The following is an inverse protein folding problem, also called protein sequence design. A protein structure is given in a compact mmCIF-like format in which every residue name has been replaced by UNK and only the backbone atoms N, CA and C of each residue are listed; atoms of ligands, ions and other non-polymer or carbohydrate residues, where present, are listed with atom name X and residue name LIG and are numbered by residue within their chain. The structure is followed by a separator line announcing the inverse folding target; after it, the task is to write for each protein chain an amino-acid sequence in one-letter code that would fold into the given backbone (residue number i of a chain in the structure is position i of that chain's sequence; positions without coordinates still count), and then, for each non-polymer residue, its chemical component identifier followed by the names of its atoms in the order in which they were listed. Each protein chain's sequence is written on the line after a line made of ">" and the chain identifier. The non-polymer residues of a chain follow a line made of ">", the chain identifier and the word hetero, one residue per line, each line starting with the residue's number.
data_IF_357979143581
#
_entry.id   IF_357979143581
#
_cell.length_a   1.000
_cell.length_b   1.000
_cell.length_c   1.000
_cell.angle_alpha   90.00
_cell.angle_beta   90.00
_cell.angle_gamma   90.00
#
_symmetry.space_group_name_H-M   'P 1'
#
loop_
_entity.id
_entity.type
_entity.pdbx_description
1 polymer ?
#
# COMPACT_ATOMS: atom_id res chain seq x y z
N UNK A 1 -15.30 -5.26 6.75
CA UNK A 1 -13.83 -4.48 7.40
C UNK A 1 -14.90 -2.79 7.36
N UNK A 2 -15.21 -2.15 8.03
CA UNK A 2 -16.05 -0.96 7.92
C UNK A 2 -15.11 0.36 7.00
N UNK A 3 -13.87 0.31 6.68
CA UNK A 3 -13.35 1.03 5.74
C UNK A 3 -13.34 0.24 4.80
N UNK A 4 -13.75 -0.56 3.86
CA UNK A 4 -13.98 -1.33 2.60
C UNK A 4 -12.29 -1.27 1.99
N UNK A 5 -11.53 -1.70 2.77
CA UNK A 5 -9.98 -1.49 2.68
C UNK A 5 -9.91 -2.88 2.35
N UNK A 6 -10.44 -3.91 2.58
CA UNK A 6 -10.00 -5.45 2.36
C UNK A 6 -11.03 -5.82 0.76
N UNK A 7 -10.10 -6.22 -0.09
CA UNK A 7 -10.86 -6.65 -1.06
C UNK A 7 -10.82 -7.72 -1.64
N UNK A 8 -11.71 -8.43 -2.09
CA UNK A 8 -12.05 -9.87 -2.59
C UNK A 8 -10.90 -9.57 -3.99
N UNK A 9 -10.57 -10.49 -4.25
CA UNK A 9 -9.60 -11.41 -5.66
C UNK A 9 -10.55 -12.16 -6.61
N UNK A 10 -10.93 -12.08 -7.51
CA UNK A 10 -11.88 -12.60 -8.30
C UNK A 10 -11.11 -13.19 -9.49
N UNK A 11 -10.16 -12.79 -9.47
CA UNK A 11 -8.86 -12.90 -11.01
C UNK A 11 -8.15 -14.35 -10.48
N UNK A 12 -7.72 -14.92 -11.63
CA UNK A 12 -6.64 -15.87 -10.89
C UNK A 12 -5.86 -15.85 -11.77
N UNK A 13 -4.66 -14.99 -11.09
CA UNK A 13 -3.37 -14.02 -11.82
C UNK A 13 -2.17 -15.57 -11.96
N UNK A 14 -2.67 -16.76 -11.38
CA UNK A 14 -1.57 -17.90 -11.32
C UNK A 14 -2.26 -18.85 -12.85
N UNK A 15 -2.91 -18.13 -13.08
CA UNK A 15 -4.15 -18.90 -14.22
C UNK A 15 -3.63 -18.17 -16.17
N UNK A 16 -2.84 -16.95 -15.87
CA UNK A 16 -2.78 -16.60 -16.87
C UNK A 16 -1.94 -17.38 -18.00
N UNK A 17 -3.06 -17.69 -19.41
CA UNK A 17 -1.76 -18.90 -20.27
C UNK A 17 -0.46 -17.87 -20.88
N UNK A 18 0.59 -18.65 -20.70
CA UNK A 18 1.80 -17.68 -21.57
C UNK A 18 1.65 -18.78 -22.88
N UNK A 19 1.17 -19.74 -23.11
CA UNK A 19 1.13 -20.54 -24.45
C UNK A 19 -0.39 -21.45 -25.06
N UNK A 20 -0.52 -21.70 -25.83
CA UNK A 20 -1.62 -22.29 -26.57
C UNK A 20 -1.05 -23.57 -26.39
N UNK A 21 -1.74 -24.58 -25.39
CA UNK A 21 -1.87 -25.73 -25.51
C UNK A 21 -2.87 -26.73 -26.36
N UNK A 22 -1.61 -27.56 -27.14
CA UNK A 22 -2.25 -28.42 -27.61
C UNK A 22 -3.46 -29.51 -26.48
N UNK A 23 -4.23 -30.07 -26.61
CA UNK A 23 -4.98 -30.97 -25.52
C UNK A 23 -6.05 -31.60 -27.04
N UNK A 24 -5.68 -33.01 -27.38
CA UNK A 24 -6.43 -33.40 -28.06
C UNK A 24 -7.29 -32.81 -29.52
N UNK A 25 -5.91 -32.05 -29.77
CA UNK A 25 -6.33 -31.65 -31.34
C UNK A 25 -6.90 -30.17 -30.80
N UNK A 26 -7.24 -29.51 -29.96
CA UNK A 26 -7.99 -28.39 -29.65
C UNK A 26 -7.11 -27.23 -28.90
N UNK A 27 -7.23 -26.23 -29.29
CA UNK A 27 -5.91 -25.13 -28.81
C UNK A 27 -6.95 -25.05 -27.09
N UNK A 28 -6.08 -24.87 -25.81
CA UNK A 28 -6.41 -24.84 -25.47
C UNK A 28 -5.66 -23.89 -24.34
N UNK A 29 -6.08 -22.87 -23.56
CA UNK A 29 -5.50 -22.02 -22.96
C UNK A 29 -4.37 -23.19 -21.19
N UNK A 30 -3.36 -22.98 -21.13
CA UNK A 30 -2.98 -23.99 -20.12
C UNK A 30 -2.48 -22.91 -18.88
N UNK A 31 -2.27 -23.93 -18.04
CA UNK A 31 -1.67 -23.02 -16.61
C UNK A 31 -0.02 -23.91 -17.06
N UNK A 32 0.67 -22.53 -16.55
CA UNK A 32 2.14 -22.50 -16.34
C UNK A 32 2.62 -21.72 -15.34
N UNK A 33 1.74 -20.98 -14.58
CA UNK A 33 2.52 -20.88 -13.25
C UNK A 33 1.81 -20.55 -11.83
N UNK A 34 2.69 -20.96 -11.07
CA UNK A 34 2.55 -21.70 -9.72
C UNK A 34 3.84 -22.47 -9.16
N UNK A 35 2.99 -22.44 -7.72
CA UNK A 35 4.23 -23.87 -7.05
C UNK A 35 3.70 -25.60 -7.68
N UNK A 36 2.50 -26.01 -8.71
CA UNK A 36 2.16 -26.80 -9.02
C UNK A 36 2.55 -26.35 -10.87
N UNK A 37 2.99 -25.81 -11.16
CA UNK A 37 3.27 -25.68 -12.57
C UNK A 37 4.34 -27.04 -12.87
N UNK A 38 4.45 -27.57 -13.79
CA UNK A 38 5.13 -28.68 -14.69
C UNK A 38 6.90 -27.75 -14.92
N UNK A 39 7.70 -28.32 -14.31
CA UNK A 39 9.00 -28.02 -14.26
C UNK A 39 9.17 -27.44 -16.20
N UNK A 40 8.66 -28.24 -16.82
CA UNK A 40 8.84 -27.84 -17.92
C UNK A 40 7.91 -27.16 -18.77
N UNK A 41 7.70 -26.38 -18.05
CA UNK A 41 6.51 -25.50 -19.07
C UNK A 41 7.26 -24.61 -19.72
N UNK A 42 6.93 -24.24 -21.08
CA UNK A 42 7.79 -23.38 -21.72
C UNK A 42 7.09 -21.76 -21.88
N UNK A 43 7.35 -21.09 -20.73
CA UNK A 43 7.08 -19.99 -20.09
C UNK A 43 8.54 -19.58 -20.34
N UNK A 44 8.72 -18.60 -21.41
CA UNK A 44 10.35 -18.00 -21.66
C UNK A 44 10.92 -17.29 -20.44
N UNK A 45 12.10 -17.75 -19.57
CA UNK A 45 12.43 -17.13 -18.93
C UNK A 45 12.16 -16.09 -18.33
N UNK A 46 12.10 -15.02 -19.69
CA UNK A 46 11.81 -13.46 -19.55
C UNK A 46 10.43 -13.49 -19.07
N UNK A 47 10.05 -14.06 -19.59
CA UNK A 47 8.14 -14.00 -19.06
C UNK A 47 8.24 -14.31 -17.70
N UNK A 48 9.47 -14.91 -17.02
CA UNK A 48 9.30 -15.01 -15.42
C UNK A 48 9.94 -14.02 -14.86
N UNK A 49 11.07 -13.42 -15.17
CA UNK A 49 11.76 -12.44 -15.11
C UNK A 49 10.77 -11.28 -14.88
N UNK A 50 9.38 -11.09 -15.53
CA UNK A 50 8.74 -9.82 -15.15
C UNK A 50 8.06 -10.27 -13.78
N UNK A 51 8.03 -11.44 -13.08
CA UNK A 51 7.22 -11.50 -11.78
C UNK A 51 8.34 -10.80 -10.68
N UNK A 52 8.25 -9.95 -9.73
CA UNK A 52 8.63 -9.65 -8.63
C UNK A 52 8.61 -10.85 -7.73
N UNK A 53 10.18 -11.46 -7.49
CA UNK A 53 10.74 -12.41 -6.46
C UNK A 53 9.99 -12.18 -5.23
N UNK A 54 9.78 -11.06 -4.70
CA UNK A 54 9.26 -10.78 -2.97
C UNK A 54 7.87 -10.98 -2.92
N UNK A 55 7.17 -11.09 -4.40
CA UNK A 55 5.79 -10.82 -3.94
C UNK A 55 4.63 -12.12 -4.77
N UNK A 56 4.22 -12.89 -3.65
CA UNK A 56 3.68 -14.08 -3.97
C UNK A 56 2.32 -13.68 -5.39
N UNK A 57 1.92 -14.21 -5.79
CA UNK A 57 1.18 -14.41 -7.24
C UNK A 57 0.00 -14.91 -6.38
N UNK A 58 -1.21 -14.16 -6.20
CA UNK A 58 -2.63 -14.89 -5.33
C UNK A 58 -3.51 -15.34 -6.54
N UNK A 59 -4.04 -16.61 -5.89
CA UNK A 59 -5.08 -17.55 -6.36
C UNK A 59 -6.19 -16.87 -6.46
N UNK A 60 -6.98 -16.95 -7.33
CA UNK A 60 -8.48 -16.65 -6.86
C UNK A 60 -9.09 -16.60 -5.75
N UNK A 61 -9.87 -15.89 -5.38
CA UNK A 61 -10.40 -16.14 -3.70
C UNK A 61 -9.52 -15.95 -2.73
N UNK A 62 -8.73 -15.30 -2.66
CA UNK A 62 -7.82 -14.05 -1.88
C UNK A 62 -8.27 -13.38 -1.00
N UNK A 63 -8.53 -12.18 0.05
CA UNK A 63 -8.80 -11.31 0.28
C UNK A 63 -7.58 -10.49 0.35
N UNK A 64 -7.32 -8.81 0.02
CA UNK A 64 -5.97 -8.80 -0.47
C UNK A 64 -6.30 -6.84 0.29
N UNK A 65 -5.19 -6.73 0.76
CA UNK A 65 -5.16 -5.18 1.69
C UNK A 65 -4.14 -4.47 1.51
N UNK A 66 -4.16 -3.32 1.50
CA UNK A 66 -2.08 -2.40 1.48
C UNK A 66 -1.95 -3.07 2.88
N UNK A 67 -0.82 -3.46 3.06
CA UNK A 67 0.50 -3.47 3.56
C UNK A 67 1.50 -3.18 4.52
N UNK A 68 1.33 -1.52 3.80
CA UNK A 68 2.51 -0.54 4.08
C UNK A 68 3.69 -0.91 3.12
N UNK A 69 3.90 -1.49 2.37
CA UNK A 69 4.86 -1.90 1.51
C UNK A 69 5.57 -2.72 2.54
N UNK A 70 5.11 -3.64 3.13
CA UNK A 70 5.63 -4.65 3.75
C UNK A 70 7.27 -5.11 3.65
N UNK A 71 7.27 -5.14 2.24
CA UNK A 71 8.66 -5.66 1.66
C UNK A 71 9.94 -4.92 1.57
N UNK A 72 9.15 -3.98 1.72
CA UNK A 72 10.39 -2.11 1.21
C UNK A 72 10.89 -1.82 2.89
N UNK A 73 9.68 -2.32 4.14
CA UNK A 73 9.79 -2.07 5.13
C UNK A 73 10.77 -2.99 5.62
N UNK A 74 10.71 -4.43 5.26
CA UNK A 74 11.95 -5.66 5.31
C UNK A 74 12.91 -5.87 4.89
N UNK A 75 12.96 -5.32 3.64
CA UNK A 75 14.19 -4.81 3.03
C UNK A 75 15.24 -3.63 3.64
N UNK A 76 14.23 -2.33 3.84
CA UNK A 76 15.24 -1.52 5.13
C UNK A 76 15.60 -2.07 6.07
N UNK A 77 14.51 -2.68 6.94
CA UNK A 77 14.95 -3.48 8.13
C UNK A 77 16.26 -4.16 7.85
N UNK A 78 16.37 -5.29 6.99
CA UNK A 78 17.63 -6.15 6.82
C UNK A 78 19.07 -5.13 6.50
N UNK A 79 18.43 -4.13 5.79
CA UNK A 79 19.80 -3.25 5.16
C UNK A 79 20.58 -2.48 6.81
N UNK A 80 19.43 -2.07 7.22
CA UNK A 80 19.64 -1.41 8.52
C UNK A 80 20.15 -2.41 9.38
N UNK A 81 19.78 -3.41 9.56
CA UNK A 81 20.45 -4.72 10.56
C UNK A 81 22.08 -4.71 10.12
N UNK A 82 22.21 -5.07 8.38
CA UNK A 82 23.32 -5.60 7.95
C UNK A 82 24.22 -4.14 8.19
N UNK A 83 23.90 -3.00 8.13
CA UNK A 83 25.34 -2.17 8.18
C UNK A 83 25.56 -2.00 9.80
N UNK A 84 24.67 -2.11 10.22
CA UNK A 84 24.68 -2.08 12.27
C UNK A 84 25.96 -2.88 12.63
N UNK A 85 26.05 -4.01 12.27
CA UNK A 85 26.56 -5.40 12.07
C UNK A 85 26.85 -5.48 13.67
N UNK A 86 27.76 -5.21 14.67
CA UNK A 86 27.93 -5.62 16.10
C UNK A 86 26.66 -3.94 16.97
N UNK A 87 26.55 -3.30 16.12
CA UNK A 87 26.11 -2.16 16.76
C UNK A 87 24.32 -2.63 17.18
N UNK A 88 23.79 -2.00 18.49
CA UNK A 88 22.70 -2.26 18.62
C UNK A 88 21.71 -0.93 17.85
N UNK A 89 22.46 -0.74 16.53
CA UNK A 89 21.84 0.95 16.00
C UNK A 89 21.05 0.26 14.52
N UNK A 90 19.68 -0.45 15.01
CA UNK A 90 19.35 -1.53 14.27
C UNK A 90 18.30 -0.65 13.57
N UNK A 91 17.83 0.68 14.04
CA UNK A 91 16.78 1.47 13.44
C UNK A 91 16.62 1.97 12.08
N UNK A 92 15.59 1.63 11.37
CA UNK A 92 15.35 1.88 9.98
C UNK A 92 15.35 3.81 10.48
N UNK A 93 16.47 4.65 9.77
CA UNK A 93 16.71 6.09 9.84
C UNK A 93 15.14 6.53 9.35
N UNK A 94 14.70 7.54 9.88
CA UNK A 94 13.72 8.63 9.72
C UNK A 94 13.66 9.04 7.93
N UNK A 95 13.19 8.79 7.16
CA UNK A 95 13.33 9.15 5.69
C UNK A 95 14.16 8.03 5.00
N UNK A 96 14.63 6.78 5.20
CA UNK A 96 15.32 6.10 4.55
C UNK A 96 14.25 5.24 3.91
N UNK A 97 13.02 5.52 4.04
CA UNK A 97 12.29 4.41 2.97
C UNK A 97 10.84 5.03 2.91
N UNK A 98 10.52 5.04 1.49
CA UNK A 98 9.21 5.54 0.69
C UNK A 98 8.76 4.29 0.36
N UNK A 99 7.24 4.75 0.37
CA UNK A 99 6.50 3.55 -0.09
C UNK A 99 6.19 4.15 -1.16
N UNK A 100 5.29 2.66 -2.31
CA UNK A 100 5.18 2.89 -3.67
C UNK A 100 4.66 4.11 -3.54
N UNK A 101 3.12 3.95 -3.30
CA UNK A 101 2.03 4.94 -3.53
C UNK A 101 2.82 6.17 -3.01
N UNK A 102 3.68 6.85 -2.35
CA UNK A 102 4.29 8.34 -2.21
C UNK A 102 5.37 8.02 -3.30
N UNK A 103 5.82 7.12 -3.66
CA UNK A 103 6.88 7.49 -4.42
C UNK A 103 6.24 7.65 -5.84
N UNK A 104 4.85 7.51 -6.09
CA UNK A 104 4.20 7.44 -7.13
C UNK A 104 3.11 8.86 -7.45
N UNK A 105 3.20 9.94 -6.41
CA UNK A 105 2.84 10.75 -6.06
C UNK A 105 3.18 11.65 -6.82
N UNK A 106 2.67 12.57 -7.62
CA UNK A 106 3.39 13.68 -8.42
C UNK A 106 2.90 14.56 -7.35
N UNK A 107 2.05 14.66 -6.84
CA UNK A 107 1.39 15.73 -5.45
C UNK A 107 2.08 15.83 -4.39
N UNK A 108 3.36 14.93 -4.29
CA UNK A 108 3.87 15.08 -2.86
C UNK A 108 3.05 15.24 -1.95
N UNK A 109 1.82 14.12 -1.78
CA UNK A 109 0.27 14.11 -0.54
C UNK A 109 0.03 13.18 0.07
N UNK A 110 1.04 12.69 -0.13
CA UNK A 110 1.35 11.01 0.89
C UNK A 110 2.58 11.61 1.56
N UNK A 111 2.51 11.42 2.73
CA UNK A 111 3.74 11.12 3.93
C UNK A 111 3.44 9.41 4.26
N UNK A 112 4.61 8.97 4.65
CA UNK A 112 5.20 7.82 5.18
C UNK A 112 5.98 7.77 6.30
N UNK A 113 6.21 7.28 7.29
CA UNK A 113 7.62 7.22 8.27
C UNK A 113 6.93 6.56 9.60
N UNK A 114 7.74 7.06 10.71
CA UNK A 114 7.37 5.71 12.00
C UNK A 114 6.44 6.87 13.18
N UNK A 115 5.43 6.19 13.68
CA UNK A 115 4.54 6.51 14.64
C UNK A 115 5.31 6.86 15.67
N UNK A 116 6.08 5.69 16.09
CA UNK A 116 6.92 5.60 17.44
C UNK A 116 8.64 7.13 17.19
N UNK A 117 8.64 7.73 16.27
CA UNK A 117 9.72 8.46 16.29
C UNK A 117 8.56 10.05 17.01
N UNK A 118 8.31 10.63 17.50
CA UNK A 118 8.21 11.98 17.58
C UNK A 118 8.77 13.14 16.38
N UNK A 119 9.78 12.86 16.19
CA UNK A 119 10.77 14.26 15.20
C UNK A 119 10.27 13.64 13.64
N UNK A 120 9.33 12.24 13.73
CA UNK A 120 9.43 11.75 12.15
C UNK A 120 7.76 12.97 11.48
N UNK A 121 8.11 12.99 9.86
CA UNK A 121 7.48 14.27 9.53
C UNK A 121 6.12 13.23 9.60
N UNK A 122 5.81 12.57 9.67
CA UNK A 122 4.30 11.92 9.98
C UNK A 122 3.69 11.99 10.96
N UNK A 123 4.13 12.12 11.99
CA UNK A 123 3.83 12.74 13.32
C UNK A 123 3.75 14.60 13.26
N UNK A 124 4.56 15.05 12.68
CA UNK A 124 4.10 16.42 12.82
C UNK A 124 2.82 16.67 11.77
N UNK A 125 2.90 16.24 10.82
CA UNK A 125 1.42 16.30 10.05
C UNK A 125 0.11 15.52 10.88
N UNK A 126 0.22 14.62 11.90
CA UNK A 126 -0.86 14.19 12.69
C UNK A 126 -1.12 14.79 13.74
N UNK A 127 -0.32 15.62 14.05
CA UNK A 127 -0.48 16.90 15.40
C UNK A 127 -1.22 18.17 14.54
N UNK A 128 -1.31 18.40 13.39
CA UNK A 128 -1.89 19.36 12.96
C UNK A 128 -3.37 19.26 13.40
N UNK A 129 -3.74 20.04 13.42
CA UNK A 129 -5.00 20.38 13.87
C UNK A 129 -6.43 20.19 12.33
N UNK A 130 -5.62 20.20 11.10
CA UNK A 130 -6.29 19.31 10.02
C UNK A 130 -6.43 18.05 9.73
N UNK A 131 -5.72 17.48 10.65
CA UNK A 131 -5.27 16.14 10.80
C UNK A 131 -7.31 15.25 11.42
N UNK A 132 -7.63 14.85 10.50
CA UNK A 132 -8.23 13.93 10.80
C UNK A 132 -8.76 11.85 10.65
N UNK A 133 -9.14 11.45 11.39
CA UNK A 133 -9.13 10.02 11.00
C UNK A 133 -10.38 9.45 10.64
N UNK A 134 -10.64 8.74 9.73
CA UNK A 134 -12.11 8.17 8.95
C UNK A 134 -12.52 7.27 10.42
N UNK A 135 -13.86 7.21 9.99
CA UNK A 135 -14.66 6.21 11.50
C UNK A 135 -13.81 6.75 12.82
N UNK A 136 -13.55 7.65 13.10
CA UNK A 136 -12.90 7.45 14.66
C UNK A 136 -13.27 7.06 15.63
N UNK A 137 -15.20 7.33 15.59
CA UNK A 137 -16.16 7.19 16.66
C UNK A 137 -16.21 5.63 17.03
N UNK A 138 -15.82 4.67 16.04
CA UNK A 138 -15.86 3.33 16.00
C UNK A 138 -14.51 2.38 17.14
N UNK A 139 -13.65 3.44 17.29
CA UNK A 139 -12.77 3.40 17.75
C UNK A 139 -11.62 2.26 17.16
N UNK A 140 -11.45 2.14 16.12
CA UNK A 140 -10.55 1.13 15.40
C UNK A 140 -9.30 1.65 15.32
N UNK A 141 -8.60 2.43 15.80
CA UNK A 141 -6.98 3.63 15.49
C UNK A 141 -6.78 3.04 14.25
N UNK A 142 -6.99 3.87 13.05
CA UNK A 142 -6.63 3.36 11.92
C UNK A 142 -5.25 4.27 11.91
N UNK A 143 -4.38 3.55 11.02
CA UNK A 143 -2.56 4.66 11.05
C UNK A 143 -3.16 5.58 10.09
N UNK A 144 -3.65 5.16 8.75
CA UNK A 144 -3.72 6.04 7.79
C UNK A 144 -4.84 7.23 8.48
N UNK A 145 -4.15 8.55 8.22
CA UNK A 145 -5.35 9.81 8.72
C UNK A 145 -5.20 10.63 7.38
N UNK A 146 -5.86 11.65 7.35
CA UNK A 146 -5.72 12.55 6.32
C UNK A 146 -5.74 13.80 7.24
N UNK A 147 -5.70 15.01 5.78
CA UNK A 147 -5.48 16.40 6.29
C UNK A 147 -6.36 16.98 4.89
N UNK A 148 -7.41 17.73 5.84
CA UNK A 148 -8.29 18.38 5.42
C UNK A 148 -8.32 19.39 4.64
N UNK A 149 -8.47 19.31 3.64
CA UNK A 149 -8.98 20.37 2.64
C UNK A 149 -8.43 21.52 3.06
N UNK A 150 -7.78 22.69 2.53
CA UNK A 150 -8.65 24.20 2.70
C UNK A 150 -8.91 24.68 1.30
N UNK A 151 -9.98 25.07 2.37
CA UNK A 151 -11.25 25.80 0.95
C UNK A 151 -11.24 27.58 1.66
N UNK A 152 -10.97 27.75 0.53
CA UNK A 152 -10.84 29.42 0.38
C UNK A 152 -11.84 29.84 -0.26
N UNK A 153 -13.58 30.09 0.15
CA UNK A 153 -14.52 30.39 -0.53
C UNK A 153 -14.74 32.12 -0.81
N UNK A 154 -15.32 32.51 -2.24
CA UNK A 154 -15.03 33.65 -2.26
C UNK A 154 -16.37 34.28 -1.56
N UNK A 155 -16.05 35.77 -0.19
CA UNK A 155 -16.51 35.97 0.80
C UNK A 155 -18.02 36.26 0.30
N UNK A 156 -18.48 36.71 -1.28
CA UNK A 156 -19.50 36.71 -1.58
C UNK A 156 -20.25 35.49 -2.35
N UNK A 157 -20.08 34.60 -2.13
CA UNK A 157 -20.87 33.53 -2.00
C UNK A 157 -21.88 33.17 -0.93
N UNK A 158 -23.20 32.30 -0.83
CA UNK A 158 -23.79 31.50 0.00
C UNK A 158 -23.11 31.09 1.25
N UNK A 159 -23.33 30.61 2.22
CA UNK A 159 -22.61 30.32 3.44
C UNK A 159 -20.70 30.03 3.10
N UNK A 160 -20.29 31.23 2.43
CA UNK A 160 -19.29 31.38 2.97
C UNK A 160 -18.40 31.13 4.01
N UNK A 161 -19.00 31.86 4.69
CA UNK A 161 -18.87 31.67 6.30
C UNK A 161 -18.79 30.69 7.33
N UNK A 162 -19.53 29.65 6.55
CA UNK A 162 -19.52 28.81 7.06
C UNK A 162 -18.54 27.41 6.52
N UNK A 163 -17.40 27.50 6.14
CA UNK A 163 -16.96 27.27 5.41
C UNK A 163 -15.67 27.22 5.85
N UNK A 164 -14.98 26.20 6.94
CA UNK A 164 -13.59 26.22 7.52
C UNK A 164 -14.04 26.19 9.26
N UNK A 165 -15.20 26.75 9.53
CA UNK A 165 -15.66 26.90 10.73
C UNK A 165 -15.74 25.03 11.25
N UNK A 166 -14.41 24.85 12.37
CA UNK A 166 -14.76 23.69 12.96
C UNK A 166 -15.87 23.73 14.09
N UNK A 167 -16.89 23.07 13.48
CA UNK A 167 -17.94 22.76 14.73
C UNK A 167 -17.58 21.87 15.62
N UNK A 168 -17.21 22.57 16.75
CA UNK A 168 -16.60 21.61 18.13
C UNK A 168 -17.74 21.08 18.56
N UNK A 169 -19.07 20.63 17.69
CA UNK A 169 -19.76 19.87 18.44
C UNK A 169 -19.75 18.29 18.16
N UNK A 170 -18.59 17.71 18.27
CA UNK A 170 -18.79 15.99 18.39
C UNK A 170 -18.86 15.80 19.53
N UNK A 171 -19.94 15.30 20.55
CA UNK A 171 -20.19 14.35 21.35
C UNK A 171 -19.75 13.16 21.41
#
# INVERSE_FOLDING_TARGET
>A
CPYKARRFNYYDYNKRPLEKIKVGGIEAEGFKFGPLAPANGNATTTQRLQKNPNVTVRMRGVIEKCTYCVQRITAAKIAAKAAARDSDDIQVKTGSLTVACQDACGADSITFGNLMDPKDTVNVKKSSPRNYDLLKYIGTRPRTSYLARIKNPNPKMPGADAVGTVTSKMH
#
